data_IF_093336224237
#
_entry.id   IF_093336224237
#
_cell.length_a   1.000
_cell.length_b   1.000
_cell.length_c   1.000
_cell.angle_alpha   90.00
_cell.angle_beta   90.00
_cell.angle_gamma   90.00
#
_symmetry.space_group_name_H-M   'P 1'
#
loop_
_entity.id
_entity.type
_entity.pdbx_description
1 polymer ?
#
# COMPACT_ATOMS: atom_id res chain seq x y z
N UNK A 1 -20.21 3.91 58.23
CA UNK A 1 -20.36 2.54 58.67
C UNK A 1 -19.93 1.42 57.50
N UNK A 2 -19.11 1.04 57.93
CA UNK A 2 -18.04 -0.06 58.80
C UNK A 2 -19.56 -1.07 58.29
N UNK A 3 -18.98 -2.38 58.01
CA UNK A 3 -17.93 -3.56 58.40
C UNK A 3 -17.64 -4.84 57.68
N UNK A 4 -16.50 -5.07 57.33
CA UNK A 4 -15.55 -6.13 57.84
C UNK A 4 -16.10 -7.59 57.32
N UNK A 5 -15.29 -8.10 56.29
CA UNK A 5 -14.46 -9.42 56.40
C UNK A 5 -14.72 -10.38 57.04
N UNK A 6 -14.56 -11.35 56.44
CA UNK A 6 -14.06 -12.73 57.18
C UNK A 6 -13.74 -13.84 55.84
N UNK A 7 -12.12 -14.18 55.04
CA UNK A 7 -11.36 -15.06 55.37
C UNK A 7 -11.96 -16.66 55.91
N UNK A 8 -11.84 -17.65 55.19
CA UNK A 8 -11.22 -18.95 55.56
C UNK A 8 -10.71 -19.36 54.16
N UNK A 9 -9.60 -19.96 53.85
CA UNK A 9 -8.75 -20.63 54.58
C UNK A 9 -8.63 -22.05 53.90
N UNK A 10 -7.38 -22.67 53.05
CA UNK A 10 -6.97 -24.16 53.21
C UNK A 10 -7.36 -25.01 52.51
N UNK A 11 -6.18 -25.33 51.85
CA UNK A 11 -6.43 -26.20 50.72
C UNK A 11 -4.62 -26.52 49.99
N UNK A 12 -3.96 -27.05 50.34
CA UNK A 12 -2.53 -27.32 49.79
C UNK A 12 -2.92 -29.12 48.85
N UNK A 13 -2.74 -28.90 47.83
CA UNK A 13 -2.15 -29.83 46.50
C UNK A 13 -0.84 -29.56 46.28
N UNK A 14 -0.13 -30.63 46.65
CA UNK A 14 1.32 -30.19 45.52
C UNK A 14 1.23 -31.39 44.70
N UNK A 15 1.31 -31.68 43.25
CA UNK A 15 1.66 -32.31 42.34
C UNK A 15 2.81 -31.71 41.47
N UNK A 16 3.64 -32.23 41.45
CA UNK A 16 4.82 -32.10 40.34
C UNK A 16 4.78 -32.76 39.60
N UNK A 17 4.46 -32.47 37.93
CA UNK A 17 4.42 -32.68 36.80
C UNK A 17 5.79 -32.55 36.22
N UNK A 18 6.47 -32.36 35.20
CA UNK A 18 7.58 -32.05 34.72
C UNK A 18 7.77 -31.41 33.67
N UNK A 19 7.79 -29.94 32.81
CA UNK A 19 8.01 -29.20 32.46
C UNK A 19 8.96 -29.53 31.43
N UNK A 20 9.06 -30.67 30.46
CA UNK A 20 9.80 -31.10 29.16
C UNK A 20 10.04 -30.00 28.34
N UNK A 21 11.10 -29.71 28.23
CA UNK A 21 12.01 -28.81 27.72
C UNK A 21 12.23 -29.34 26.39
N UNK A 22 11.12 -28.69 25.20
CA UNK A 22 11.27 -28.68 24.18
C UNK A 22 12.80 -27.66 23.47
N UNK A 23 13.80 -27.84 22.99
CA UNK A 23 14.51 -27.17 22.14
C UNK A 23 13.77 -26.77 20.49
N UNK A 24 13.82 -25.60 21.32
CA UNK A 24 13.78 -24.63 20.01
C UNK A 24 14.53 -24.58 18.96
N UNK A 25 14.36 -26.15 17.95
CA UNK A 25 14.38 -26.07 16.40
C UNK A 25 14.97 -24.77 15.67
N UNK A 26 16.35 -23.57 15.48
CA UNK A 26 16.62 -23.12 14.55
C UNK A 26 15.97 -23.06 13.57
N UNK A 27 14.99 -22.66 12.70
CA UNK A 27 14.81 -23.29 11.26
C UNK A 27 15.78 -23.19 10.35
N UNK A 28 16.99 -23.44 9.72
CA UNK A 28 17.97 -23.82 8.89
C UNK A 28 16.70 -23.67 7.70
N UNK A 29 17.40 -22.63 6.66
CA UNK A 29 17.17 -22.48 5.75
C UNK A 29 17.33 -24.24 4.84
N UNK A 30 16.25 -24.09 4.15
CA UNK A 30 16.26 -25.30 3.27
C UNK A 30 17.56 -25.32 2.22
N UNK A 31 18.55 -25.88 2.41
CA UNK A 31 19.16 -26.20 1.48
C UNK A 31 18.81 -26.82 0.29
N UNK A 32 18.48 -26.70 -0.57
CA UNK A 32 17.87 -27.51 -1.82
C UNK A 32 18.94 -28.65 -2.04
N UNK A 33 17.87 -29.61 -2.08
CA UNK A 33 18.66 -31.20 -2.50
C UNK A 33 19.54 -31.07 -3.73
N UNK A 34 20.71 -31.38 -3.83
CA UNK A 34 21.28 -31.43 -5.08
C UNK A 34 20.44 -32.75 -6.08
N UNK A 35 20.35 -32.00 -6.88
CA UNK A 35 19.74 -32.87 -7.83
C UNK A 35 20.65 -33.66 -8.27
N UNK A 36 20.53 -35.22 -8.69
CA UNK A 36 21.09 -36.09 -8.38
C UNK A 36 21.55 -36.22 -10.04
N UNK A 37 21.57 -35.62 -10.91
CA UNK A 37 22.27 -35.87 -12.22
C UNK A 37 22.55 -34.92 -13.20
N UNK A 38 23.52 -33.82 -12.39
CA UNK A 38 23.64 -32.55 -12.91
C UNK A 38 25.52 -32.95 -13.23
N UNK A 39 26.00 -33.40 -14.29
CA UNK A 39 27.43 -33.10 -14.71
C UNK A 39 28.16 -32.11 -14.61
N UNK A 40 28.27 -31.87 -13.09
CA UNK A 40 29.58 -30.90 -12.63
C UNK A 40 30.53 -31.74 -12.05
N UNK A 41 32.30 -31.00 -12.14
CA UNK A 41 33.22 -31.38 -11.62
C UNK A 41 33.32 -31.18 -10.35
N UNK A 42 34.12 -31.91 -9.40
CA UNK A 42 34.35 -31.51 -8.01
C UNK A 42 34.70 -29.73 -7.68
N UNK A 43 35.43 -29.48 -8.56
CA UNK A 43 35.89 -27.88 -8.22
C UNK A 43 34.62 -27.02 -8.64
N UNK A 44 33.57 -27.31 -9.28
CA UNK A 44 32.21 -26.86 -9.97
C UNK A 44 31.15 -26.80 -8.87
N UNK A 45 31.19 -28.16 -8.20
CA UNK A 45 30.47 -28.39 -7.03
C UNK A 45 30.52 -27.56 -5.52
N UNK A 46 31.93 -27.64 -5.80
CA UNK A 46 32.73 -26.97 -4.51
C UNK A 46 32.09 -25.72 -4.72
N UNK A 47 32.53 -24.80 -5.51
CA UNK A 47 32.24 -23.32 -5.68
C UNK A 47 30.80 -22.91 -5.89
N UNK A 48 29.78 -24.02 -6.27
CA UNK A 48 28.32 -23.85 -6.41
C UNK A 48 27.79 -23.76 -4.85
N UNK A 49 28.47 -24.61 -3.61
CA UNK A 49 28.36 -25.39 -2.51
C UNK A 49 29.23 -23.89 -1.42
N UNK A 50 29.76 -22.78 -1.95
CA UNK A 50 30.29 -21.56 -1.37
C UNK A 50 29.44 -20.37 -2.31
N UNK A 51 29.02 -20.48 -3.15
CA UNK A 51 28.24 -19.11 -3.47
C UNK A 51 26.31 -19.65 -3.40
N UNK A 52 25.80 -20.78 -3.16
CA UNK A 52 24.22 -21.15 -2.73
C UNK A 52 23.81 -21.60 -3.82
N UNK A 53 24.54 -21.80 -5.36
CA UNK A 53 23.94 -21.61 -6.12
C UNK A 53 23.63 -23.30 -6.99
N UNK A 54 22.38 -23.28 -6.75
CA UNK A 54 21.89 -24.85 -7.63
C UNK A 54 22.36 -24.71 -8.65
N UNK A 55 23.02 -25.98 -8.96
CA UNK A 55 24.16 -26.32 -10.13
C UNK A 55 22.24 -27.10 -11.32
N UNK A 56 21.66 -27.29 -10.16
CA UNK A 56 20.20 -27.78 -11.84
C UNK A 56 19.66 -26.78 -12.36
N UNK A 57 20.05 -25.59 -11.77
CA UNK A 57 19.53 -23.81 -12.31
C UNK A 57 20.43 -23.20 -13.16
N UNK A 58 21.29 -23.93 -13.16
CA UNK A 58 22.80 -23.65 -14.64
C UNK A 58 22.87 -24.01 -15.63
N UNK A 59 22.54 -23.64 -16.69
CA UNK A 59 22.55 -24.00 -18.03
C UNK A 59 23.80 -23.84 -18.33
N UNK A 60 24.00 -25.59 -18.95
CA UNK A 60 25.90 -26.34 -19.26
C UNK A 60 26.60 -25.51 -20.36
N UNK A 61 27.09 -24.82 -20.42
CA UNK A 61 28.20 -24.90 -21.75
C UNK A 61 29.14 -25.87 -22.23
N UNK A 62 29.44 -26.74 -21.41
CA UNK A 62 30.18 -27.98 -21.94
C UNK A 62 29.88 -28.97 -22.26
N UNK A 63 31.17 -29.88 -22.87
CA UNK A 63 30.77 -31.13 -23.76
C UNK A 63 30.14 -32.27 -22.87
N UNK A 64 28.97 -32.87 -23.33
CA UNK A 64 28.38 -33.73 -23.36
C UNK A 64 27.52 -33.16 -21.94
N UNK A 65 26.85 -31.72 -22.07
CA UNK A 65 26.29 -30.72 -20.66
C UNK A 65 26.57 -30.88 -19.14
N UNK A 66 27.93 -30.75 -19.67
CA UNK A 66 28.96 -30.59 -18.16
C UNK A 66 28.65 -29.29 -18.27
N UNK A 67 28.47 -28.64 -16.48
CA UNK A 67 28.71 -27.37 -16.04
C UNK A 67 29.92 -27.36 -15.58
N UNK A 68 30.27 -26.07 -16.70
CA UNK A 68 31.68 -25.61 -16.03
C UNK A 68 31.71 -24.66 -14.97
N UNK A 69 33.03 -24.00 -14.53
CA UNK A 69 33.05 -22.83 -13.44
C UNK A 69 32.81 -21.38 -14.17
N UNK A 70 33.21 -20.71 -15.32
CA UNK A 70 32.19 -20.14 -15.94
C UNK A 70 30.89 -19.92 -16.14
N UNK A 71 30.14 -20.77 -16.34
CA UNK A 71 28.40 -21.06 -16.17
C UNK A 71 28.10 -20.67 -14.67
N UNK A 72 28.76 -20.80 -14.07
CA UNK A 72 28.43 -20.88 -12.35
C UNK A 72 28.48 -19.60 -12.54
N UNK A 73 29.69 -18.85 -12.50
CA UNK A 73 29.59 -17.23 -12.55
C UNK A 73 29.04 -16.37 -13.29
N UNK A 74 28.49 -17.02 -14.73
CA UNK A 74 27.39 -16.13 -15.79
C UNK A 74 26.01 -15.74 -15.02
N UNK A 75 26.07 -17.43 -14.53
CA UNK A 75 24.58 -17.40 -13.96
C UNK A 75 24.23 -16.40 -12.42
N UNK A 76 25.31 -16.48 -11.51
CA UNK A 76 25.46 -15.86 -10.71
C UNK A 76 25.26 -14.00 -11.11
N UNK A 77 26.70 -13.98 -12.07
CA UNK A 77 26.59 -12.30 -12.57
C UNK A 77 24.58 -11.89 -12.93
N UNK A 78 24.03 -13.04 -13.82
CA UNK A 78 22.70 -12.78 -14.26
C UNK A 78 21.90 -12.56 -12.96
N UNK A 79 22.39 -13.64 -12.04
CA UNK A 79 21.15 -13.13 -10.73
C UNK A 79 21.41 -11.65 -10.19
N UNK A 80 22.69 -11.50 -10.02
CA UNK A 80 22.74 -9.86 -9.62
C UNK A 80 22.31 -8.71 -10.44
N UNK A 81 22.43 -9.18 -11.92
CA UNK A 81 22.11 -8.18 -12.57
C UNK A 81 20.73 -8.22 -12.60
N UNK A 82 20.05 -9.34 -12.93
CA UNK A 82 18.27 -9.43 -12.66
C UNK A 82 17.99 -8.34 -11.07
N UNK A 83 17.28 -7.01 -10.94
CA UNK A 83 16.85 -6.38 -9.83
C UNK A 83 16.03 -7.32 -9.49
N UNK A 84 16.87 -8.00 -8.26
CA UNK A 84 15.57 -8.57 -7.30
C UNK A 84 14.31 -8.61 -7.12
N UNK A 85 13.65 -9.22 -7.89
CA UNK A 85 11.85 -9.17 -7.82
C UNK A 85 11.85 -8.55 -6.37
N UNK A 86 12.13 -7.58 -5.83
CA UNK A 86 11.30 -6.45 -4.50
C UNK A 86 10.83 -7.63 -4.00
N UNK A 87 10.96 -8.57 -3.36
CA UNK A 87 10.01 -9.38 -2.62
C UNK A 87 9.80 -8.46 -1.18
N UNK A 88 8.91 -7.70 -1.64
CA UNK A 88 8.29 -6.79 -0.51
C UNK A 88 7.13 -8.21 -0.28
N UNK A 89 6.98 -8.12 1.01
CA UNK A 89 6.33 -9.11 1.93
C UNK A 89 4.80 -9.20 1.54
N UNK A 90 4.64 -10.35 0.39
CA UNK A 90 3.72 -9.96 -0.49
C UNK A 90 2.50 -10.38 0.10
N UNK A 91 1.76 -9.88 -0.11
CA UNK A 91 0.11 -11.00 0.92
C UNK A 91 0.30 -12.15 0.78
N UNK A 92 -0.72 -12.73 1.63
CA UNK A 92 -0.12 -14.22 1.47
C UNK A 92 -1.26 -14.53 0.54
N UNK A 93 -0.56 -15.53 -0.70
CA UNK A 93 -1.42 -16.04 -1.02
C UNK A 93 -2.53 -16.49 -1.17
N UNK A 94 -3.78 -15.98 -1.26
CA UNK A 94 -4.95 -16.18 -1.11
C UNK A 94 -5.10 -17.88 -2.17
N UNK A 95 -6.02 -18.62 -1.12
CA UNK A 95 -6.12 -20.36 -1.22
C UNK A 95 -7.02 -19.85 -2.14
N UNK A 96 -7.07 -20.98 -3.73
CA UNK A 96 -7.92 -20.83 -4.68
C UNK A 96 -9.34 -21.06 -4.31
N UNK A 97 -10.64 -20.64 -4.48
CA UNK A 97 -11.41 -21.78 -3.86
C UNK A 97 -12.33 -21.20 -5.05
N UNK A 98 -12.83 -22.56 -5.24
CA UNK A 98 -14.00 -22.95 -6.30
C UNK A 98 -15.41 -22.62 -5.61
N UNK A 99 -15.71 -21.40 -5.99
CA UNK A 99 -17.31 -20.88 -5.11
C UNK A 99 -18.70 -21.82 -6.11
N UNK A 100 -17.95 -22.46 -7.15
CA UNK A 100 -19.16 -22.81 -7.83
C UNK A 100 -19.47 -24.51 -7.34
N UNK A 101 -18.71 -24.79 -6.18
CA UNK A 101 -19.22 -25.94 -5.56
C UNK A 101 -19.69 -25.59 -4.11
N UNK A 102 -20.32 -24.18 -3.97
CA UNK A 102 -20.99 -24.07 -2.88
C UNK A 102 -22.53 -23.44 -3.63
N UNK A 103 -22.63 -23.33 -5.52
CA UNK A 103 -24.20 -23.18 -5.56
C UNK A 103 -24.00 -22.48 -6.93
N UNK A 104 -24.42 -21.69 -7.53
CA UNK A 104 -24.73 -21.14 -8.88
C UNK A 104 -23.64 -19.65 -8.64
N UNK A 105 -22.54 -19.55 -9.49
CA UNK A 105 -21.97 -18.39 -9.61
C UNK A 105 -21.82 -17.50 -11.07
N UNK A 106 -22.02 -16.13 -10.88
CA UNK A 106 -21.54 -15.44 -12.23
C UNK A 106 -20.40 -15.08 -11.95
N UNK A 107 -19.96 -14.43 -13.31
CA UNK A 107 -18.52 -13.79 -13.25
C UNK A 107 -18.68 -12.61 -13.83
N UNK A 108 -18.61 -11.56 -13.26
CA UNK A 108 -18.25 -10.33 -13.54
C UNK A 108 -16.78 -9.56 -13.69
N UNK A 109 -17.08 -9.50 -15.11
CA UNK A 109 -15.18 -8.72 -15.38
C UNK A 109 -15.04 -7.01 -15.06
N UNK A 110 -14.12 -7.00 -14.44
CA UNK A 110 -13.43 -5.96 -13.82
C UNK A 110 -12.99 -5.03 -15.31
N UNK A 111 -13.78 -3.63 -15.23
CA UNK A 111 -13.09 -2.53 -16.51
C UNK A 111 -11.56 -2.76 -15.87
N UNK A 112 -11.04 -1.95 -17.03
CA UNK A 112 -9.70 -1.36 -16.76
C UNK A 112 -9.30 -0.77 -15.63
N UNK A 113 -10.17 0.74 -15.36
CA UNK A 113 -10.06 1.44 -14.43
C UNK A 113 -9.94 0.77 -13.00
N UNK A 114 -11.22 -0.16 -12.79
CA UNK A 114 -11.35 -0.95 -11.50
C UNK A 114 -9.88 -1.82 -11.22
N UNK A 115 -9.17 -2.53 -12.40
CA UNK A 115 -8.00 -3.07 -12.07
C UNK A 115 -7.05 -2.40 -11.67
N UNK A 116 -6.75 -1.32 -12.44
CA UNK A 116 -5.40 -0.37 -11.56
C UNK A 116 -5.98 0.48 -10.17
N UNK A 117 -7.16 0.66 -10.17
CA UNK A 117 -7.55 1.23 -8.60
C UNK A 117 -7.01 -0.01 -7.86
N UNK A 118 -8.00 -1.67 -8.01
CA UNK A 118 -7.51 -2.12 -6.98
C UNK A 118 -5.93 -2.26 -6.89
N UNK A 119 -5.27 -2.51 -7.45
CA UNK A 119 -3.80 -2.46 -7.15
C UNK A 119 -3.15 -1.72 -6.57
N UNK A 120 -3.58 0.05 -7.03
CA UNK A 120 -3.01 0.65 -6.48
C UNK A 120 -3.70 0.91 -4.87
N UNK A 121 -4.69 0.93 -4.43
CA UNK A 121 -5.43 1.02 -3.19
C UNK A 121 -4.45 0.05 -2.22
N UNK A 122 -4.79 -1.26 -2.77
CA UNK A 122 -3.87 -2.96 -2.35
C UNK A 122 -2.47 -2.26 -1.62
N UNK A 123 -1.91 -1.95 -2.70
CA UNK A 123 -0.37 -1.38 -2.64
C UNK A 123 -0.25 -0.33 -2.14
N UNK A 124 -1.32 1.06 -1.79
CA UNK A 124 -1.30 1.47 -0.61
C UNK A 124 -1.88 1.11 0.61
N UNK A 125 -2.43 0.77 1.01
CA UNK A 125 -3.01 -0.14 1.88
C UNK A 125 -2.03 -0.80 2.71
N UNK A 126 -1.04 -1.71 2.14
CA UNK A 126 -0.36 -2.44 2.57
C UNK A 126 1.37 -1.72 3.09
N UNK A 127 1.66 -0.43 2.09
CA UNK A 127 2.62 1.13 2.05
C UNK A 127 2.41 1.28 3.52
N UNK A 128 1.36 2.26 3.25
CA UNK A 128 1.13 2.76 4.15
C UNK A 128 0.47 2.93 5.80
N UNK A 129 1.02 2.81 6.62
CA UNK A 129 0.38 2.66 7.87
C UNK A 129 -0.90 3.97 8.18
N UNK A 130 -1.57 3.73 8.42
CA UNK A 130 -3.30 4.40 8.13
C UNK A 130 -3.27 4.98 9.65
N UNK A 131 -3.11 6.01 9.93
CA UNK A 131 -3.89 6.64 11.11
C UNK A 131 -5.40 7.75 10.43
N UNK A 132 -6.44 7.04 11.88
CA UNK A 132 -7.84 8.26 11.85
C UNK A 132 -7.93 8.81 12.79
N UNK A 133 -8.39 9.74 12.96
CA UNK A 133 -8.69 11.08 13.93
C UNK A 133 -10.29 11.36 13.40
N UNK A 134 -10.94 11.58 14.37
CA UNK A 134 -12.33 12.16 14.81
C UNK A 134 -12.47 12.85 15.46
N UNK A 135 -12.67 14.30 14.95
CA UNK A 135 -13.18 15.31 15.82
C UNK A 135 -14.63 16.11 15.17
N UNK A 136 -14.81 16.77 15.67
CA UNK A 136 -16.28 17.77 15.73
C UNK A 136 -16.34 19.04 16.12
N UNK A 137 -16.85 19.92 15.04
CA UNK A 137 -17.01 21.65 14.19
C UNK A 137 -18.25 22.00 14.76
N UNK A 138 -18.58 23.07 15.23
CA UNK A 138 -19.82 24.01 14.75
C UNK A 138 -19.38 24.88 13.59
N UNK A 139 -20.22 24.46 12.48
CA UNK A 139 -20.20 24.86 11.47
C UNK A 139 -21.19 26.01 11.14
N UNK A 140 -22.15 26.27 12.33
CA UNK A 140 -23.42 26.99 11.87
C UNK A 140 -23.02 28.37 12.05
N UNK A 141 -22.17 29.05 11.88
CA UNK A 141 -21.96 30.60 10.89
C UNK A 141 -21.39 30.69 9.92
N UNK A 142 -20.46 29.45 9.57
CA UNK A 142 -20.42 28.97 8.56
C UNK A 142 -20.96 28.67 7.58
N UNK A 143 -21.75 27.91 7.51
CA UNK A 143 -23.15 27.65 6.71
C UNK A 143 -23.84 28.97 6.67
N UNK A 144 -24.09 29.31 7.14
CA UNK A 144 -25.11 31.04 7.12
C UNK A 144 -24.16 31.87 6.46
N UNK A 145 -23.11 31.85 6.57
CA UNK A 145 -22.01 33.02 5.85
C UNK A 145 -22.11 32.14 4.45
N UNK A 146 -21.79 30.90 3.79
CA UNK A 146 -21.89 30.23 2.48
C UNK A 146 -23.13 30.57 2.54
N UNK A 147 -24.07 30.48 2.24
CA UNK A 147 -25.64 30.59 1.82
C UNK A 147 -25.61 32.03 1.50
N UNK A 148 -25.58 32.67 2.35
CA UNK A 148 -25.49 34.62 2.13
C UNK A 148 -24.43 35.02 0.85
N UNK A 149 -23.21 34.41 0.74
CA UNK A 149 -22.28 34.52 -0.78
C UNK A 149 -22.98 33.89 -1.78
N UNK A 150 -23.70 32.58 -1.59
CA UNK A 150 -24.09 31.93 -2.88
C UNK A 150 -25.25 33.04 -3.14
N UNK A 151 -26.05 33.64 -2.21
CA UNK A 151 -26.98 34.84 -3.04
C UNK A 151 -26.65 35.58 -4.28
N UNK A 152 -25.14 36.13 -3.66
CA UNK A 152 -24.14 37.26 -4.24
C UNK A 152 -23.63 36.84 -5.24
N UNK A 153 -23.69 35.86 -5.41
CA UNK A 153 -22.49 34.68 -6.36
C UNK A 153 -23.34 34.63 -7.47
N UNK A 154 -24.99 34.20 -7.08
CA UNK A 154 -25.83 33.59 -8.54
C UNK A 154 -25.57 34.08 -9.73
N UNK A 155 -25.10 36.14 -9.55
CA UNK A 155 -24.96 36.51 -10.71
C UNK A 155 -24.23 35.66 -11.50
N UNK A 156 -23.16 35.65 -11.27
CA UNK A 156 -21.31 35.14 -11.83
C UNK A 156 -21.85 33.53 -11.76
N UNK A 157 -22.90 32.91 -11.57
CA UNK A 157 -22.61 31.26 -11.64
C UNK A 157 -21.26 30.46 -10.70
N UNK A 158 -21.86 30.99 -9.70
CA UNK A 158 -20.37 30.32 -8.90
C UNK A 158 -21.25 30.00 -8.30
N UNK A 159 -21.23 28.44 -7.04
CA UNK A 159 -21.69 27.93 -6.31
C UNK A 159 -20.82 27.40 -5.57
N UNK A 160 -20.64 28.07 -3.78
CA UNK A 160 -19.69 27.47 -3.01
C UNK A 160 -20.54 26.36 -2.41
N UNK A 161 -20.03 25.37 -2.57
CA UNK A 161 -20.07 24.18 -1.54
C UNK A 161 -19.48 24.28 -0.08
N UNK A 162 -19.83 23.07 0.55
CA UNK A 162 -18.60 23.23 1.61
C UNK A 162 -17.56 22.65 1.62
N UNK A 163 -17.31 21.59 0.43
CA UNK A 163 -16.13 21.29 -0.06
C UNK A 163 -14.78 22.44 0.21
N UNK A 164 -14.92 23.59 -0.73
CA UNK A 164 -14.80 24.33 -1.30
C UNK A 164 -13.98 25.56 -0.19
N UNK A 165 -14.44 25.27 1.12
CA UNK A 165 -13.83 25.90 2.55
C UNK A 165 -12.70 24.71 2.77
N UNK A 166 -13.65 23.55 2.82
CA UNK A 166 -12.70 22.45 3.83
C UNK A 166 -11.24 22.67 2.46
N UNK A 167 -11.17 22.69 1.13
CA UNK A 167 -10.05 22.51 0.20
C UNK A 167 -9.23 23.79 0.87
N UNK A 168 -9.52 24.75 1.16
CA UNK A 168 -9.04 26.16 1.35
C UNK A 168 -8.40 25.56 3.05
N UNK A 169 -9.39 25.57 3.58
CA UNK A 169 -8.49 25.06 5.01
C UNK A 169 -7.35 23.94 4.79
N UNK A 170 -7.73 23.32 4.09
CA UNK A 170 -6.26 21.96 4.11
C UNK A 170 -5.18 22.75 2.97
N UNK A 171 -5.91 23.46 2.36
CA UNK A 171 -4.24 24.13 1.74
C UNK A 171 -3.43 25.29 2.75
N UNK A 172 -4.46 25.98 3.52
CA UNK A 172 -3.43 26.70 4.55
C UNK A 172 -2.92 25.57 5.51
N UNK A 173 -3.33 24.74 5.99
CA UNK A 173 -2.85 23.97 6.88
C UNK A 173 -1.42 22.86 6.48
N UNK A 174 -1.72 23.08 5.35
CA UNK A 174 -0.46 22.29 4.63
C UNK A 174 0.77 23.08 4.33
N UNK A 175 0.65 24.40 4.28
CA UNK A 175 1.29 25.34 4.04
C UNK A 175 2.17 26.13 5.86
N UNK A 176 0.92 25.32 6.69
CA UNK A 176 1.29 26.19 7.89
C UNK A 176 2.31 24.51 8.75
N UNK A 177 1.56 23.99 8.37
CA UNK A 177 2.74 22.05 8.68
C UNK A 177 3.35 21.33 6.84
N UNK A 178 4.49 21.93 6.71
CA UNK A 178 4.84 21.51 5.75
C UNK A 178 5.31 19.83 5.71
N UNK A 179 5.78 19.56 6.92
CA UNK A 179 5.78 17.91 6.87
C UNK A 179 5.01 17.14 6.90
N UNK A 180 3.50 17.45 6.75
CA UNK A 180 2.16 16.82 6.03
C UNK A 180 2.17 16.85 4.95
N UNK A 181 2.62 17.60 4.26
CA UNK A 181 2.59 18.34 3.04
C UNK A 181 3.81 17.42 2.11
N UNK A 182 4.40 16.49 2.62
CA UNK A 182 5.61 15.95 2.08
C UNK A 182 5.53 14.23 1.96
N UNK A 183 6.73 13.84 0.93
CA UNK A 183 6.77 12.33 0.68
C UNK A 183 7.81 11.70 1.26
N UNK A 184 7.76 10.23 1.93
CA UNK A 184 9.17 10.02 1.69
C UNK A 184 9.61 9.32 1.11
N UNK A 185 11.29 9.70 1.03
CA UNK A 185 11.89 9.07 -0.32
C UNK A 185 11.93 7.61 -0.03
N UNK A 186 12.11 6.82 -1.36
CA UNK A 186 12.03 5.67 -1.15
C UNK A 186 13.26 4.65 -0.77
N UNK A 187 13.96 5.48 -0.72
CA UNK A 187 15.26 5.01 0.75
C UNK A 187 14.83 4.95 1.68
N UNK A 188 13.80 5.32 2.14
CA UNK A 188 12.94 5.56 3.80
C UNK A 188 14.20 6.57 4.70
N UNK A 189 15.18 7.87 4.13
CA UNK A 189 16.31 8.11 4.98
C UNK A 189 15.93 9.74 4.85
N UNK A 190 15.15 10.21 3.80
CA UNK A 190 14.83 11.18 3.78
C UNK A 190 13.03 11.64 3.44
N UNK A 191 12.71 13.16 3.95
CA UNK A 191 11.08 13.23 3.20
C UNK A 191 11.58 14.65 2.58
N UNK A 192 10.66 14.31 1.39
CA UNK A 192 10.46 15.17 0.13
C UNK A 192 9.66 16.27 0.55
N UNK A 193 9.75 17.54 0.80
CA UNK A 193 8.77 18.21 1.35
C UNK A 193 8.17 19.51 0.06
N UNK A 194 7.06 19.33 -0.17
CA UNK A 194 6.66 19.83 -1.09
C UNK A 194 6.29 21.49 -1.01
N UNK A 195 7.26 22.61 -2.35
CA UNK A 195 6.84 23.73 -2.05
C UNK A 195 5.35 24.12 -3.10
N UNK A 196 4.44 23.41 -3.28
CA UNK A 196 2.99 23.42 -3.87
C UNK A 196 1.89 22.53 -3.22
N UNK A 197 0.98 23.18 -3.42
CA UNK A 197 -0.36 22.47 -2.40
C UNK A 197 -1.35 21.92 -3.80
N UNK A 198 -1.29 20.90 -4.20
CA UNK A 198 -2.40 20.30 -4.96
C UNK A 198 -3.12 19.14 -4.10
N UNK A 199 -4.60 19.27 -4.30
CA UNK A 199 -5.80 18.24 -3.72
C UNK A 199 -6.29 17.58 -4.67
N UNK A 200 -6.32 16.68 -4.68
CA UNK A 200 -7.01 15.90 -5.01
C UNK A 200 -8.48 15.60 -4.65
N UNK A 201 -9.77 15.62 -5.58
CA UNK A 201 -10.62 15.50 -5.25
C UNK A 201 -11.54 14.23 -5.57
N UNK A 202 -11.88 13.39 -4.44
CA UNK A 202 -12.43 12.02 -5.15
C UNK A 202 -14.06 12.72 -5.87
N UNK A 203 -14.23 12.17 -7.00
CA UNK A 203 -15.39 11.79 -7.68
C UNK A 203 -16.08 11.03 -8.34
N UNK A 204 -16.70 10.46 -7.57
CA UNK A 204 -17.76 9.22 -7.94
C UNK A 204 -18.43 9.25 -8.91
N UNK A 205 -18.18 8.23 -10.09
CA UNK A 205 -18.12 7.52 -11.64
C UNK A 205 -19.43 6.42 -11.94
N UNK A 206 -19.75 6.26 -12.96
CA UNK A 206 -20.10 5.14 -13.07
C UNK A 206 -19.44 4.07 -13.34
N UNK A 207 -17.87 4.47 -14.04
CA UNK A 207 -16.73 3.52 -14.34
C UNK A 207 -16.05 3.19 -12.98
N UNK A 208 -16.44 3.73 -12.00
CA UNK A 208 -15.74 4.09 -10.79
C UNK A 208 -15.62 5.18 -10.17
N UNK A 209 -14.47 5.40 -8.97
CA UNK A 209 -13.68 6.30 -8.57
C UNK A 209 -13.03 7.12 -9.42
N UNK A 210 -12.67 8.37 -9.82
CA UNK A 210 -11.92 9.14 -10.20
C UNK A 210 -11.10 10.22 -9.35
N UNK A 211 -10.16 10.86 -9.06
CA UNK A 211 -9.47 11.57 -8.73
C UNK A 211 -9.01 12.80 -9.48
N UNK A 212 -9.84 13.96 -10.26
CA UNK A 212 -9.15 14.75 -10.56
C UNK A 212 -8.46 15.64 -9.65
N UNK A 213 -7.22 16.27 -9.78
CA UNK A 213 -6.13 17.65 -8.75
C UNK A 213 -6.53 18.19 -9.25
N UNK A 214 -6.84 19.17 -8.27
CA UNK A 214 -6.65 20.85 -8.04
C UNK A 214 -5.39 21.27 -7.77
N UNK A 215 -4.64 21.87 -8.46
CA UNK A 215 -3.92 22.78 -8.68
C UNK A 215 -3.18 23.80 -7.85
N UNK A 216 -2.38 23.77 -6.94
CA UNK A 216 -1.86 25.16 -6.61
C UNK A 216 -3.31 25.96 -5.67
N UNK A 217 -3.61 25.13 -4.86
CA UNK A 217 -4.90 25.56 -4.28
C UNK A 217 -4.73 26.48 -3.07
N UNK A 218 -3.14 26.59 -2.86
CA UNK A 218 -2.95 27.53 -1.49
C UNK A 218 -3.19 29.13 -2.54
N UNK A 219 -2.80 28.85 -3.78
CA UNK A 219 -2.62 30.22 -4.39
C UNK A 219 -4.11 30.73 -5.31
N UNK A 220 -5.19 30.13 -4.66
CA UNK A 220 -6.55 30.36 -5.20
C UNK A 220 -7.77 31.13 -4.01
N UNK A 221 -8.46 31.80 -4.50
CA UNK A 221 -9.81 32.07 -3.99
C UNK A 221 -10.61 31.58 -3.51
N UNK A 222 -11.38 31.33 -2.91
CA UNK A 222 -12.91 30.62 -2.32
C UNK A 222 -13.38 30.37 -3.73
N UNK A 223 -14.18 31.55 -4.62
CA UNK A 223 -14.70 31.57 -5.84
C UNK A 223 -13.82 30.57 -6.93
N UNK A 224 -12.49 30.76 -6.89
CA UNK A 224 -12.42 30.14 -8.02
C UNK A 224 -11.82 28.72 -7.81
N UNK A 225 -11.79 28.31 -6.56
CA UNK A 225 -11.65 26.98 -5.75
C UNK A 225 -13.15 26.27 -6.14
N UNK A 226 -14.22 27.06 -6.10
CA UNK A 226 -15.35 26.39 -6.18
C UNK A 226 -15.73 26.31 -7.41
N UNK A 227 -15.61 27.15 -8.47
CA UNK A 227 -15.30 27.01 -9.87
C UNK A 227 -14.84 25.68 -10.46
N UNK A 228 -13.67 26.07 -9.78
CA UNK A 228 -12.43 24.45 -10.44
C UNK A 228 -12.83 23.02 -9.92
N UNK A 229 -13.81 23.01 -8.76
CA UNK A 229 -14.60 22.06 -8.19
C UNK A 229 -15.39 21.39 -9.43
N UNK A 230 -16.29 22.55 -9.59
CA UNK A 230 -17.49 22.05 -10.40
C UNK A 230 -16.87 21.93 -12.04
N UNK A 231 -15.76 22.54 -12.33
CA UNK A 231 -15.59 21.72 -13.55
C UNK A 231 -14.86 20.49 -13.51
N UNK A 232 -13.98 20.02 -12.69
CA UNK A 232 -13.57 18.70 -12.54
C UNK A 232 -14.06 18.05 -12.45
N UNK A 233 -15.55 17.93 -11.76
CA UNK A 233 -16.62 17.14 -11.15
C UNK A 233 -17.43 17.27 -12.77
N UNK A 234 -17.92 17.80 -13.69
CA UNK A 234 -18.21 18.03 -14.35
C UNK A 234 -17.80 17.27 -15.81
N UNK A 235 -16.29 17.53 -15.78
CA UNK A 235 -15.24 16.68 -16.70
C UNK A 235 -14.95 15.25 -16.17
N UNK A 236 -14.82 15.04 -14.77
CA UNK A 236 -15.27 13.76 -14.41
C UNK A 236 -16.05 12.62 -14.80
N UNK A 237 -17.22 13.43 -14.70
CA UNK A 237 -18.55 12.50 -14.99
C UNK A 237 -18.81 12.30 -16.51
N UNK A 238 -18.29 13.37 -17.44
CA UNK A 238 -18.38 13.51 -18.99
C UNK A 238 -17.01 12.72 -19.73
N UNK A 239 -16.13 11.95 -18.24
CA UNK A 239 -14.65 10.75 -19.12
C UNK A 239 -13.80 12.32 -19.71
N UNK A 240 -13.85 12.84 -19.85
CA UNK A 240 -13.22 14.50 -20.29
C UNK A 240 -12.28 14.41 -19.05
N UNK A 241 -11.60 14.16 -18.38
CA UNK A 241 -10.28 14.11 -17.48
C UNK A 241 -9.27 13.47 -18.52
N UNK A 242 -7.93 14.58 -18.54
CA UNK A 242 -6.90 14.01 -18.99
C UNK A 242 -5.59 13.13 -18.42
N UNK A 243 -5.06 12.12 -18.53
CA UNK A 243 -3.95 11.56 -17.02
C UNK A 243 -3.43 12.66 -17.05
N UNK A 244 -3.02 12.75 -15.49
CA UNK A 244 -2.27 13.49 -14.84
C UNK A 244 -0.86 13.60 -15.49
#
# INVERSE_FOLDING_TARGET
SETSAQDSGAGVGKDSGGIGEHPAKSGAAAAGRPSRNVHAGPAVRKLARETGVDLGAVPPSGPKDRILKEDVHAHIKQRMEQPAAAGGAGAPDLPEIDFSEFGPVERDELNKLRKVAARNLHRSWVTIPHVTQFDEADITELEAFRKSQNKALEKEGVKLTMLAFLVQACARALRQFPRVNSSLEPSGEALILKDYVHIGIAVDTPNGLVVPVLRDADKKGLSQIATEIGELAAKARDRKLSPA
#
